data_IF_609008219688
#
_entry.id   IF_609008219688
#
_cell.length_a   1.000
_cell.length_b   1.000
_cell.length_c   1.000
_cell.angle_alpha   90.00
_cell.angle_beta   90.00
_cell.angle_gamma   90.00
#
_symmetry.space_group_name_H-M   'P 1'
#
loop_
_entity.id
_entity.type
_entity.pdbx_description
1 polymer ?
#
# COMPACT_ATOMS: atom_id res chain seq x y z
N UNK A 1 63.45 -3.50 3.80
CA UNK A 1 62.01 -4.14 4.99
C UNK A 1 62.25 -2.32 5.15
N UNK A 2 61.10 -2.21 5.32
CA UNK A 2 60.46 -0.98 5.47
C UNK A 2 59.67 -0.91 7.11
N UNK A 3 59.55 -2.07 7.07
CA UNK A 3 58.74 -1.59 8.68
C UNK A 3 60.12 -2.70 9.70
N UNK A 4 60.52 -2.59 11.33
CA UNK A 4 60.41 -3.53 11.92
C UNK A 4 59.95 -4.33 12.52
N UNK A 5 58.32 -4.02 12.45
CA UNK A 5 57.30 -5.65 13.16
C UNK A 5 56.96 -6.29 11.83
N UNK A 6 56.29 -7.51 12.09
CA UNK A 6 56.07 -8.49 11.12
C UNK A 6 54.73 -7.88 10.59
N UNK A 7 54.25 -8.11 9.36
CA UNK A 7 53.74 -7.42 8.06
C UNK A 7 52.04 -7.64 9.01
N UNK A 8 52.48 -9.09 9.43
CA UNK A 8 50.46 -9.12 10.44
C UNK A 8 50.03 -9.01 11.73
N UNK A 9 51.47 -7.81 12.19
CA UNK A 9 50.90 -7.21 13.25
C UNK A 9 51.11 -5.38 13.33
N UNK A 10 50.96 -5.11 11.97
CA UNK A 10 51.18 -3.93 11.28
C UNK A 10 49.47 -3.47 10.59
N UNK A 11 49.18 -2.50 10.64
CA UNK A 11 48.18 -1.98 9.55
C UNK A 11 49.08 -0.61 9.51
N UNK A 12 49.08 -0.48 8.10
CA UNK A 12 50.03 0.48 7.20
C UNK A 12 48.71 1.04 6.12
N UNK A 13 49.13 2.63 5.41
CA UNK A 13 48.55 2.91 4.48
C UNK A 13 49.97 3.70 3.88
N UNK A 14 49.38 4.37 3.10
CA UNK A 14 50.51 5.76 1.82
C UNK A 14 49.77 6.51 1.28
N UNK A 15 50.38 7.68 2.25
CA UNK A 15 49.48 9.30 1.65
C UNK A 15 50.52 9.64 0.43
N UNK A 16 50.32 10.02 -0.69
CA UNK A 16 51.28 10.68 -1.84
C UNK A 16 51.19 11.63 -1.90
N UNK A 17 52.06 12.37 -2.20
CA UNK A 17 52.50 13.86 -1.92
C UNK A 17 52.49 14.67 -3.27
N UNK A 18 52.05 15.69 -3.90
CA UNK A 18 52.46 15.59 -4.69
C UNK A 18 53.92 16.24 -4.87
N UNK A 19 54.95 15.91 -6.41
CA UNK A 19 56.05 16.44 -5.85
C UNK A 19 55.82 17.18 -7.46
N UNK A 20 56.93 18.07 -7.71
CA UNK A 20 57.20 18.79 -8.91
C UNK A 20 58.22 18.47 -9.86
N UNK A 21 58.89 17.34 -8.98
CA UNK A 21 60.28 17.13 -9.70
C UNK A 21 59.77 16.08 -11.20
N UNK A 22 60.25 15.81 -12.14
CA UNK A 22 59.81 14.64 -13.25
C UNK A 22 60.28 13.84 -12.96
N UNK A 23 59.38 12.18 -13.05
CA UNK A 23 60.04 11.56 -12.71
C UNK A 23 59.96 10.71 -11.65
N UNK A 24 59.92 11.40 -10.31
CA UNK A 24 59.95 11.07 -9.23
C UNK A 24 58.10 11.34 -8.40
N UNK A 25 58.37 10.47 -6.94
CA UNK A 25 56.74 10.59 -6.43
C UNK A 25 57.18 10.42 -4.87
N UNK A 26 57.22 11.31 -4.22
CA UNK A 26 57.18 11.25 -2.65
C UNK A 26 55.85 10.74 -2.03
N UNK A 27 56.22 9.42 -1.30
CA UNK A 27 54.98 9.05 -0.82
C UNK A 27 55.55 9.12 0.51
N UNK A 28 54.81 9.16 1.50
CA UNK A 28 54.55 9.01 3.28
C UNK A 28 53.78 8.24 3.69
N UNK A 29 54.45 6.88 3.80
CA UNK A 29 54.46 5.68 4.47
C UNK A 29 53.98 5.70 6.24
N UNK A 30 52.88 5.51 6.13
CA UNK A 30 52.28 5.25 7.82
C UNK A 30 51.88 4.33 8.15
N UNK A 31 52.81 3.61 9.41
CA UNK A 31 52.68 2.21 9.81
C UNK A 31 52.78 2.31 11.60
N UNK A 32 51.16 1.58 11.77
CA UNK A 32 50.81 1.28 13.34
C UNK A 32 51.00 0.11 13.40
N UNK A 33 51.12 -0.77 15.01
CA UNK A 33 50.84 -1.39 15.37
C UNK A 33 48.98 -1.90 15.44
N UNK A 34 48.75 -3.18 14.91
CA UNK A 34 47.37 -3.44 14.46
C UNK A 34 46.49 -3.53 15.92
N UNK A 35 47.36 -3.98 17.17
CA UNK A 35 46.49 -3.71 18.21
C UNK A 35 46.08 -2.51 18.43
N UNK A 36 46.91 -1.18 18.51
CA UNK A 36 45.99 0.17 18.63
C UNK A 36 45.47 0.60 17.87
N UNK A 37 45.53 -0.17 16.71
CA UNK A 37 44.51 0.52 15.98
C UNK A 37 42.89 -0.20 16.34
N UNK A 38 42.95 -1.82 16.58
CA UNK A 38 42.05 -2.75 17.23
C UNK A 38 41.37 -1.89 18.47
N UNK A 39 42.47 -1.19 19.34
CA UNK A 39 42.05 -1.20 20.78
C UNK A 39 41.23 0.39 20.33
N UNK A 40 41.33 1.36 19.27
CA UNK A 40 41.00 2.01 19.33
C UNK A 40 39.49 2.63 18.61
N UNK A 41 39.23 1.44 17.41
CA UNK A 41 38.22 0.57 16.77
C UNK A 41 37.18 0.46 18.13
N UNK A 42 37.59 -0.35 18.76
CA UNK A 42 36.31 -1.38 19.73
C UNK A 42 35.85 0.03 21.05
N UNK A 43 37.16 1.24 21.40
CA UNK A 43 36.38 2.20 21.76
C UNK A 43 35.24 3.17 21.25
N UNK A 44 35.62 3.26 19.88
CA UNK A 44 34.43 3.85 19.01
C UNK A 44 33.45 3.36 18.48
N UNK A 45 33.63 1.67 18.31
CA UNK A 45 32.21 0.80 18.63
C UNK A 45 31.42 1.07 19.89
N UNK A 46 31.94 1.28 20.60
CA UNK A 46 31.37 1.49 22.07
C UNK A 46 30.65 2.13 22.60
N UNK A 47 30.76 3.59 22.07
CA UNK A 47 30.41 4.51 21.35
C UNK A 47 29.31 4.99 20.88
N UNK A 48 29.27 3.97 19.52
CA UNK A 48 28.03 3.52 18.50
C UNK A 48 28.98 4.29 17.40
N UNK A 49 30.19 4.63 17.49
CA UNK A 49 30.43 4.88 16.47
C UNK A 49 31.50 3.77 15.05
N UNK A 50 30.82 3.89 14.17
CA UNK A 50 31.38 2.80 13.08
C UNK A 50 32.09 3.37 11.98
N UNK A 51 33.24 4.29 11.91
CA UNK A 51 34.25 4.37 11.06
C UNK A 51 34.13 4.04 9.67
N UNK A 52 34.27 4.87 8.49
CA UNK A 52 34.60 4.44 7.23
C UNK A 52 36.05 4.44 7.08
N UNK A 53 36.59 5.43 7.70
CA UNK A 53 38.42 5.17 7.19
C UNK A 53 39.15 5.75 8.68
N UNK A 54 40.01 5.66 8.99
CA UNK A 54 41.12 6.12 10.10
C UNK A 54 42.46 6.71 9.16
N UNK A 55 42.85 7.97 9.80
CA UNK A 55 43.87 8.45 9.08
C UNK A 55 44.73 9.48 10.06
N UNK A 56 46.02 9.27 9.99
CA UNK A 56 46.91 10.45 10.88
C UNK A 56 46.34 11.80 10.37
N UNK A 57 46.01 12.80 11.23
CA UNK A 57 45.35 13.97 11.01
C UNK A 57 45.77 15.03 10.49
N UNK A 58 47.63 15.00 10.74
CA UNK A 58 48.70 16.10 10.62
C UNK A 58 48.76 15.58 9.06
N UNK A 59 48.80 14.65 8.27
CA UNK A 59 49.01 14.04 6.70
C UNK A 59 48.44 14.89 6.15
N UNK A 60 47.14 15.91 6.11
CA UNK A 60 46.59 16.91 5.35
C UNK A 60 46.99 18.19 5.61
N UNK A 61 48.15 18.35 6.34
CA UNK A 61 49.11 19.56 6.88
C UNK A 61 49.98 19.22 6.20
N UNK A 62 50.86 18.64 5.54
CA UNK A 62 51.80 18.39 4.92
C UNK A 62 51.48 18.41 3.01
N UNK A 63 50.11 18.17 3.12
CA UNK A 63 49.58 18.28 1.81
C UNK A 63 49.30 19.93 0.81
N UNK A 64 48.97 20.58 2.80
CA UNK A 64 48.76 22.58 2.24
C UNK A 64 49.84 23.38 1.70
N UNK A 65 51.29 23.20 2.18
CA UNK A 65 52.52 23.96 2.30
C UNK A 65 52.39 24.92 0.71
N UNK A 66 52.34 25.31 0.41
CA UNK A 66 52.90 26.01 -0.77
C UNK A 66 54.18 25.49 -1.38
N UNK A 67 54.53 24.39 -2.28
CA UNK A 67 54.80 23.18 -3.14
C UNK A 67 56.12 24.30 -3.82
N UNK A 68 56.10 25.65 -3.84
CA UNK A 68 56.94 26.50 -4.60
C UNK A 68 57.68 27.24 -3.74
N UNK A 69 57.81 27.06 -2.23
CA UNK A 69 59.22 27.60 -1.64
C UNK A 69 60.01 26.34 -0.69
N UNK A 70 60.93 26.97 -0.62
CA UNK A 70 62.41 25.96 -0.40
C UNK A 70 62.24 26.56 1.16
N UNK A 71 62.03 25.26 2.44
CA UNK A 71 61.57 25.45 3.94
C UNK A 71 61.84 24.88 4.64
N UNK A 72 61.59 24.65 5.76
CA UNK A 72 61.32 23.46 6.74
C UNK A 72 60.20 23.95 7.74
N UNK A 73 58.95 23.29 7.36
CA UNK A 73 58.24 23.48 8.51
C UNK A 73 58.20 22.83 9.45
N UNK A 74 57.39 23.33 10.94
CA UNK A 74 57.67 22.90 12.18
C UNK A 74 56.34 22.97 13.06
N UNK A 75 55.82 21.64 13.08
CA UNK A 75 54.47 21.24 13.29
C UNK A 75 54.62 21.05 15.16
N UNK A 76 54.26 21.85 15.76
CA UNK A 76 54.61 21.48 17.69
C UNK A 76 53.02 20.75 17.74
N UNK A 77 53.44 19.77 18.34
CA UNK A 77 52.16 18.95 18.69
C UNK A 77 52.59 18.86 20.87
N UNK A 78 51.18 19.07 20.89
CA UNK A 78 51.29 18.54 22.71
C UNK A 78 49.85 17.43 22.62
N UNK A 79 50.17 16.19 22.83
CA UNK A 79 48.83 15.52 23.18
C UNK A 79 49.58 14.26 24.38
N UNK A 80 48.40 14.71 25.28
CA UNK A 80 48.83 13.50 26.70
C UNK A 80 49.86 14.12 27.60
N UNK A 81 49.99 15.03 27.40
CA UNK A 81 51.33 15.89 28.74
C UNK A 81 52.29 15.65 27.70
N UNK A 82 52.57 14.54 26.39
CA UNK A 82 53.32 14.86 25.95
C UNK A 82 53.57 15.35 24.68
N UNK A 83 54.88 16.09 24.37
CA UNK A 83 55.42 17.35 23.72
C UNK A 83 55.99 16.60 22.67
N UNK A 84 55.25 16.87 21.41
CA UNK A 84 56.11 16.15 19.77
C UNK A 84 56.29 17.51 18.87
N UNK A 85 57.24 17.23 17.68
CA UNK A 85 57.30 18.00 16.65
C UNK A 85 57.59 17.51 15.56
N UNK A 86 56.73 17.61 14.64
CA UNK A 86 56.62 16.72 13.14
C UNK A 86 57.41 18.07 12.36
N UNK A 87 58.43 18.03 11.73
CA UNK A 87 59.75 18.34 11.05
C UNK A 87 59.67 17.84 9.52
N UNK A 88 58.80 18.49 8.50
CA UNK A 88 58.96 18.66 7.34
C UNK A 88 59.54 19.81 6.74
N UNK A 89 60.99 18.77 5.86
CA UNK A 89 61.90 19.52 5.00
C UNK A 89 61.25 19.61 3.25
N UNK A 90 61.36 20.73 2.82
CA UNK A 90 60.75 20.71 1.55
C UNK A 90 61.44 21.51 0.83
N UNK A 91 62.66 20.88 -0.42
CA UNK A 91 63.61 21.71 -1.15
C UNK A 91 63.28 20.69 -2.61
N UNK A 92 63.38 21.51 -3.31
CA UNK A 92 63.58 21.40 -5.01
C UNK A 92 62.18 20.78 -4.75
N UNK A 93 60.83 21.49 -4.98
CA UNK A 93 59.60 21.09 -4.97
C UNK A 93 59.27 20.11 -4.53
N UNK A 94 60.11 19.00 -3.89
CA UNK A 94 59.46 17.94 -2.99
C UNK A 94 59.78 17.65 -1.70
N UNK A 95 59.13 17.16 -1.08
CA UNK A 95 59.41 17.13 0.57
C UNK A 95 60.82 15.59 0.48
N UNK A 96 61.62 16.12 1.14
CA UNK A 96 62.87 15.16 1.22
C UNK A 96 63.20 14.47 2.48
N UNK A 97 62.74 15.31 3.52
CA UNK A 97 62.36 14.60 4.93
C UNK A 97 61.59 14.86 5.57
N UNK A 98 61.04 14.02 6.66
CA UNK A 98 59.76 14.11 6.88
C UNK A 98 60.65 13.71 8.85
N UNK A 99 60.33 14.04 10.08
CA UNK A 99 60.62 13.56 11.34
C UNK A 99 59.37 13.99 12.07
N UNK A 100 59.24 12.58 12.93
CA UNK A 100 58.81 13.12 14.13
C UNK A 100 59.65 13.37 15.34
N UNK A 101 59.85 14.48 16.40
CA UNK A 101 60.69 14.55 17.07
C UNK A 101 59.53 14.41 18.42
N UNK A 102 60.17 13.30 19.03
CA UNK A 102 59.72 13.16 20.82
C UNK A 102 60.64 14.09 21.64
N UNK A 103 59.40 14.94 21.83
CA UNK A 103 60.35 16.39 22.89
C UNK A 103 60.55 16.14 24.35
N UNK A 104 60.75 15.30 25.17
CA UNK A 104 60.58 14.51 26.07
C UNK A 104 61.43 15.34 27.29
N UNK A 105 61.26 15.53 28.74
CA UNK A 105 62.63 15.73 29.39
C UNK A 105 61.91 17.53 29.97
N UNK A 106 62.67 17.91 30.32
CA UNK A 106 63.14 19.41 30.89
C UNK A 106 64.11 20.05 29.68
N UNK A 107 64.70 19.41 29.26
CA UNK A 107 66.00 20.06 28.25
C UNK A 107 65.36 19.79 26.41
N UNK A 108 64.22 19.55 27.13
CA UNK A 108 63.74 19.27 25.26
C UNK A 108 63.81 20.38 24.09
N UNK A 109 64.65 22.02 24.41
CA UNK A 109 65.06 22.70 23.54
C UNK A 109 66.17 21.99 22.86
N UNK A 110 67.33 21.53 23.72
CA UNK A 110 68.42 21.10 23.21
C UNK A 110 68.30 20.17 22.47
N UNK A 111 67.09 19.12 22.88
CA UNK A 111 67.24 18.00 21.87
C UNK A 111 66.71 18.31 20.51
N UNK A 112 65.57 19.24 20.79
CA UNK A 112 65.19 19.79 19.54
C UNK A 112 66.61 20.18 18.41
N UNK A 113 67.08 21.02 19.23
CA UNK A 113 68.14 21.87 18.31
C UNK A 113 69.19 20.28 17.99
N UNK A 114 69.40 19.67 18.39
CA UNK A 114 70.06 18.77 18.40
C UNK A 114 69.78 17.87 16.78
N UNK A 115 68.67 17.79 16.95
CA UNK A 115 67.94 16.74 15.68
C UNK A 115 67.63 17.48 14.30
N UNK A 116 67.57 19.03 14.83
CA UNK A 116 67.23 19.11 13.71
C UNK A 116 68.57 19.87 12.79
N UNK A 117 69.59 20.02 13.63
CA UNK A 117 70.87 20.19 12.74
C UNK A 117 71.60 19.08 12.41
N UNK A 118 71.61 17.73 13.11
CA UNK A 118 71.64 16.54 12.32
C UNK A 118 71.11 16.38 10.97
N UNK A 119 69.77 16.73 10.89
CA UNK A 119 69.35 16.70 9.68
C UNK A 119 69.58 17.76 8.49
N UNK A 120 69.80 18.77 9.41
CA UNK A 120 70.82 20.13 8.06
C UNK A 120 71.81 19.62 7.72
N UNK A 121 72.39 19.12 8.48
CA UNK A 121 73.76 18.65 8.05
C UNK A 121 73.67 17.26 7.14
N UNK A 122 72.58 16.46 7.28
CA UNK A 122 72.39 15.19 6.80
C UNK A 122 72.34 15.41 4.95
N UNK A 123 71.29 16.79 5.01
CA UNK A 123 70.78 17.56 4.21
C UNK A 123 71.66 18.72 3.26
N UNK A 124 72.69 18.99 3.82
CA UNK A 124 73.64 19.52 3.25
C UNK A 124 74.71 18.67 2.66
N UNK A 125 74.73 17.29 2.89
CA UNK A 125 75.98 16.43 2.68
C UNK A 125 75.28 15.63 1.31
N UNK A 126 73.80 15.26 1.73
CA UNK A 126 73.46 14.55 0.48
C UNK A 126 72.89 15.78 -1.27
N UNK A 127 73.03 17.00 -0.17
CA UNK A 127 73.16 17.86 -1.56
C UNK A 127 71.48 18.44 -1.70
N UNK A 128 70.73 18.11 -1.19
CA UNK A 128 69.07 18.49 -0.89
C UNK A 128 68.83 19.74 -0.44
N UNK A 129 69.02 20.07 0.52
CA UNK A 129 69.48 21.12 1.46
C UNK A 129 70.16 22.29 0.50
N UNK A 130 69.40 23.07 0.31
CA UNK A 130 69.72 24.78 -0.69
C UNK A 130 69.30 25.71 0.30
N UNK A 131 70.07 26.76 0.12
CA UNK A 131 69.81 28.52 0.74
C UNK A 131 69.73 29.21 -0.31
N UNK A 132 69.26 31.09 -0.08
CA UNK A 132 68.66 30.71 0.99
C UNK A 132 67.06 29.82 1.57
N UNK A 133 66.96 29.36 2.49
CA UNK A 133 65.38 28.69 2.98
C UNK A 133 64.82 29.59 4.28
N UNK A 134 63.51 29.40 4.40
CA UNK A 134 62.78 29.75 5.63
C UNK A 134 62.33 28.94 6.55
N UNK A 135 62.08 29.27 7.56
CA UNK A 135 61.58 28.35 9.15
C UNK A 135 59.93 28.92 9.06
N UNK A 136 59.09 28.10 9.27
CA UNK A 136 57.94 27.89 9.09
C UNK A 136 57.18 27.31 10.27
N UNK A 137 57.29 27.99 11.35
CA UNK A 137 56.04 27.79 12.66
C UNK A 137 54.75 27.28 12.63
N UNK A 138 54.34 26.33 12.49
CA UNK A 138 52.70 26.48 12.76
C UNK A 138 52.15 26.02 14.07
N UNK A 139 52.01 27.50 14.75
CA UNK A 139 51.47 27.11 16.33
C UNK A 139 50.94 27.84 16.76
N UNK A 140 49.88 28.02 17.82
CA UNK A 140 49.49 29.24 18.73
C UNK A 140 50.37 30.38 18.72
N UNK A 141 50.02 31.42 18.75
CA UNK A 141 50.78 33.20 19.24
C UNK A 141 51.49 32.67 20.36
N UNK A 142 51.18 32.04 21.11
CA UNK A 142 51.56 31.90 22.39
C UNK A 142 52.84 31.09 22.29
N UNK A 143 52.43 29.96 21.72
CA UNK A 143 53.70 28.95 21.31
C UNK A 143 54.81 29.84 20.20
N UNK A 144 54.10 30.25 19.38
CA UNK A 144 55.38 30.16 18.09
C UNK A 144 56.25 31.44 18.94
N UNK A 145 55.98 31.98 19.35
CA UNK A 145 57.42 33.23 20.11
C UNK A 145 58.17 32.15 20.80
N UNK A 146 58.00 31.68 21.74
CA UNK A 146 58.80 30.45 22.31
C UNK A 146 59.53 29.58 21.12
N UNK A 147 59.04 29.06 20.10
CA UNK A 147 59.43 28.31 19.15
C UNK A 147 60.47 29.42 18.07
N UNK A 148 59.64 30.72 17.66
CA UNK A 148 60.96 31.69 17.06
C UNK A 148 62.23 31.90 17.68
N UNK A 149 61.79 32.05 18.65
CA UNK A 149 63.18 32.86 20.14
C UNK A 149 64.29 31.75 19.94
N UNK A 150 63.96 29.86 20.28
CA UNK A 150 64.66 29.26 20.03
C UNK A 150 65.28 28.58 18.89
N UNK A 151 64.64 29.05 17.66
CA UNK A 151 65.17 28.82 16.03
C UNK A 151 66.00 29.95 15.85
N UNK A 152 65.54 31.28 16.60
CA UNK A 152 66.68 32.24 15.98
C UNK A 152 67.81 32.08 17.10
N UNK A 153 68.00 31.50 18.37
CA UNK A 153 69.20 31.55 18.86
C UNK A 153 70.36 30.57 17.60
N UNK A 154 69.97 29.85 17.22
CA UNK A 154 70.20 28.48 16.42
C UNK A 154 71.09 28.89 14.48
N UNK A 155 69.61 29.73 14.34
CA UNK A 155 69.67 29.95 13.08
C UNK A 155 69.65 31.33 12.44
N UNK A 156 70.23 32.06 11.17
CA UNK A 156 70.24 33.50 11.00
C UNK A 156 68.87 33.06 9.73
N UNK A 157 68.60 32.12 9.45
CA UNK A 157 67.18 31.99 8.29
C UNK A 157 66.34 32.49 8.64
N UNK A 158 65.29 33.13 8.12
CA UNK A 158 64.28 33.89 7.98
C UNK A 158 63.02 32.72 8.75
N UNK A 159 62.22 33.01 9.59
CA UNK A 159 61.29 33.08 10.29
C UNK A 159 59.93 33.41 10.09
N UNK A 160 58.68 32.53 9.43
CA UNK A 160 57.48 32.67 9.07
C UNK A 160 56.86 32.06 10.64
N UNK A 161 55.48 32.67 11.63
CA UNK A 161 54.77 31.87 11.89
C UNK A 161 53.31 32.01 11.32
N UNK A 162 52.74 31.10 11.71
CA UNK A 162 51.41 30.99 11.11
C UNK A 162 50.62 29.96 11.96
N UNK A 163 49.05 29.98 12.27
CA UNK A 163 48.42 29.72 13.35
C UNK A 163 48.04 27.99 12.67
N UNK A 164 47.99 27.32 13.52
CA UNK A 164 47.48 25.73 13.51
C UNK A 164 46.02 25.74 12.61
N UNK A 165 45.40 24.69 11.71
CA UNK A 165 44.41 24.79 11.26
C UNK A 165 44.03 24.43 12.54
N UNK A 166 42.55 24.27 13.28
CA UNK A 166 41.85 23.74 13.94
C UNK A 166 41.06 22.22 13.91
N UNK A 167 41.62 21.24 14.94
CA UNK A 167 40.34 20.35 14.48
C UNK A 167 39.72 20.11 13.67
N UNK A 168 38.60 21.23 13.65
CA UNK A 168 36.93 20.82 13.06
C UNK A 168 37.76 21.21 11.77
N UNK A 169 38.69 22.10 11.11
CA UNK A 169 38.92 22.22 10.12
C UNK A 169 39.80 20.87 9.23
N UNK A 170 40.82 20.92 9.99
CA UNK A 170 41.50 19.44 9.38
C UNK A 170 39.65 18.50 9.30
N UNK A 171 39.26 18.28 9.62
CA UNK A 171 38.31 17.07 9.87
C UNK A 171 37.75 17.60 8.70
N UNK A 172 37.59 18.87 7.93
CA UNK A 172 37.09 19.44 6.86
C UNK A 172 37.60 18.84 5.62
N UNK A 173 39.22 19.06 5.80
CA UNK A 173 39.66 19.09 4.60
C UNK A 173 40.49 17.91 4.38
N UNK A 174 39.84 16.68 5.51
CA UNK A 174 40.32 15.32 5.47
C UNK A 174 39.05 14.70 4.78
N UNK A 175 38.12 15.50 5.12
CA UNK A 175 36.62 14.41 4.60
C UNK A 175 36.33 15.11 2.88
N UNK A 176 36.78 16.45 2.72
CA UNK A 176 36.81 17.24 1.73
C UNK A 176 37.95 16.41 0.32
N UNK A 177 38.76 16.12 1.03
CA UNK A 177 39.73 15.43 0.35
C UNK A 177 39.31 13.96 0.17
N UNK A 178 38.78 13.14 0.79
CA UNK A 178 38.47 11.65 0.96
C UNK A 178 36.88 11.55 -0.27
N UNK A 179 36.42 12.65 0.29
CA UNK A 179 35.05 12.79 -1.02
C UNK A 179 35.43 12.81 -2.19
N UNK A 180 36.72 13.73 -2.64
CA UNK A 180 37.58 14.06 -4.07
C UNK A 180 38.21 12.26 -4.73
N UNK A 181 38.89 11.85 -3.80
CA UNK A 181 39.58 10.99 -3.94
C UNK A 181 40.58 11.05 -3.89
N UNK A 182 41.38 12.25 -3.38
CA UNK A 182 42.81 12.76 -3.37
C UNK A 182 43.49 12.32 -1.82
N UNK A 183 42.74 11.88 -0.96
CA UNK A 183 43.14 10.99 0.28
C UNK A 183 43.45 9.60 -0.15
N UNK A 184 44.86 9.05 0.42
CA UNK A 184 44.79 7.64 0.48
C UNK A 184 44.73 7.12 1.26
N UNK A 185 45.36 7.65 2.44
CA UNK A 185 45.80 6.97 3.60
C UNK A 185 44.94 6.51 3.88
N UNK A 186 44.63 5.02 4.37
CA UNK A 186 43.43 4.36 5.17
C UNK A 186 43.98 3.39 6.23
N UNK A 187 44.10 4.05 7.46
CA UNK A 187 44.74 2.86 8.63
C UNK A 187 43.33 1.50 9.12
N UNK A 188 42.40 1.77 8.55
CA UNK A 188 40.99 0.93 8.38
C UNK A 188 41.48 -0.82 8.34
N UNK A 189 41.27 -1.48 8.79
CA UNK A 189 41.28 -2.52 8.67
C UNK A 189 40.57 -3.14 7.49
N UNK A 190 40.92 -3.79 6.30
CA UNK A 190 40.19 -4.45 5.58
C UNK A 190 38.71 -5.65 6.03
N UNK A 191 38.95 -6.09 7.16
CA UNK A 191 38.27 -7.15 7.39
C UNK A 191 37.24 -6.16 8.25
N UNK A 192 37.71 -5.03 8.83
CA UNK A 192 36.52 -4.36 9.80
C UNK A 192 36.01 -2.94 8.78
N UNK A 193 36.53 -2.67 7.56
CA UNK A 193 35.93 -2.27 6.34
C UNK A 193 34.74 -3.22 5.56
N UNK A 194 34.70 -4.14 5.53
CA UNK A 194 34.26 -5.19 4.88
C UNK A 194 32.86 -5.23 5.81
N UNK A 195 32.94 -5.78 7.09
CA UNK A 195 32.13 -5.54 8.07
C UNK A 195 31.39 -4.75 8.13
N UNK A 196 31.76 -3.33 8.18
CA UNK A 196 30.91 -2.68 8.46
C UNK A 196 30.43 -2.43 6.91
N UNK A 197 30.77 -2.25 6.23
CA UNK A 197 29.94 -2.34 4.82
C UNK A 197 28.77 -3.03 4.73
N UNK A 198 29.01 -4.49 5.53
CA UNK A 198 27.77 -5.58 5.47
C UNK A 198 26.75 -5.23 6.51
N UNK A 199 27.26 -4.53 7.71
CA UNK A 199 26.09 -3.94 8.56
C UNK A 199 25.62 -2.94 8.12
N UNK A 200 25.71 -2.16 7.44
CA UNK A 200 24.97 -1.25 6.97
C UNK A 200 24.41 -1.43 5.77
N UNK A 201 24.60 -1.99 4.62
CA UNK A 201 23.80 -2.96 3.83
C UNK A 201 22.73 -3.58 4.23
N UNK A 202 23.01 -4.46 4.67
CA UNK A 202 21.58 -5.47 5.58
C UNK A 202 20.90 -4.43 6.55
N UNK A 203 21.36 -3.37 7.19
CA UNK A 203 20.08 -2.75 7.79
C UNK A 203 19.43 -1.69 6.78
N UNK A 204 20.46 -1.32 5.89
CA UNK A 204 19.64 -0.54 4.81
C UNK A 204 18.87 -1.33 3.88
N UNK A 205 18.96 -3.09 3.65
CA UNK A 205 18.40 -3.80 3.35
C UNK A 205 16.79 -4.05 3.65
N UNK A 206 17.22 -4.23 5.30
CA UNK A 206 16.33 -4.21 6.52
C UNK A 206 14.87 -3.33 6.22
N UNK A 207 15.71 -2.33 6.15
CA UNK A 207 14.35 -1.12 6.18
C UNK A 207 13.80 -0.27 5.00
N UNK A 208 14.41 -1.11 3.85
CA UNK A 208 13.63 -1.20 2.78
C UNK A 208 12.36 -2.55 2.34
N UNK A 209 12.96 -3.55 3.09
CA UNK A 209 12.20 -4.90 2.82
C UNK A 209 10.53 -4.49 3.96
N UNK A 210 11.49 -3.92 4.94
CA UNK A 210 9.73 -3.29 5.99
C UNK A 210 9.31 -2.33 5.50
N UNK A 211 9.47 -1.52 4.43
CA UNK A 211 9.39 -0.60 3.81
C UNK A 211 8.38 -1.02 2.52
N UNK A 212 8.52 -2.13 2.31
CA UNK A 212 7.61 -2.46 0.77
C UNK A 212 6.55 -3.61 1.71
N UNK A 213 7.19 -3.89 2.46
CA UNK A 213 5.89 -4.73 3.18
C UNK A 213 4.67 -4.03 3.97
N UNK A 214 5.04 -2.49 4.78
CA UNK A 214 4.16 -1.91 5.05
C UNK A 214 3.26 -1.54 3.91
N UNK A 215 3.63 -1.36 2.72
CA UNK A 215 3.05 -0.57 1.59
C UNK A 215 2.15 -1.87 1.40
N UNK A 216 2.20 -3.06 1.14
CA UNK A 216 1.78 -4.43 0.84
C UNK A 216 0.27 -4.40 1.93
N UNK A 217 0.92 -3.92 3.28
CA UNK A 217 -0.19 -4.88 4.06
C UNK A 217 -1.31 -3.26 3.75
N UNK A 218 -0.54 -2.05 4.11
CA UNK A 218 -1.85 -0.79 3.73
C UNK A 218 -2.74 -1.13 2.41
N UNK A 219 -2.21 -1.48 1.02
CA UNK A 219 -3.01 -1.97 -0.17
C UNK A 219 -3.70 -2.92 -0.18
N UNK A 220 -3.43 -4.19 0.71
CA UNK A 220 -4.13 -5.11 1.22
C UNK A 220 -5.91 -4.62 1.77
N UNK A 221 -5.19 -3.55 3.47
CA UNK A 221 -6.37 -3.27 4.02
C UNK A 221 -7.09 -2.10 3.49
N UNK A 222 -6.56 -1.63 1.85
CA UNK A 222 -7.47 -0.75 1.33
C UNK A 222 -8.00 -1.54 0.43
N UNK A 223 -7.65 -2.64 -0.46
CA UNK A 223 -8.54 -3.76 -0.43
C UNK A 223 -9.60 -4.50 -0.58
N UNK A 224 -9.59 -4.71 1.43
CA UNK A 224 -10.37 -5.15 2.19
C UNK A 224 -11.47 -4.22 2.34
N UNK A 225 -11.08 -2.83 2.49
CA UNK A 225 -12.01 -1.45 2.43
C UNK A 225 -12.87 -2.18 1.72
N UNK A 226 -12.42 -1.79 0.30
CA UNK A 226 -12.99 -1.16 -0.77
C UNK A 226 -14.14 -2.52 -0.83
N UNK A 227 -13.83 -3.52 -0.96
CA UNK A 227 -14.48 -4.89 -1.00
C UNK A 227 -15.62 -5.29 -0.17
N UNK A 228 -15.66 -4.80 1.58
CA UNK A 228 -16.45 -4.25 2.32
C UNK A 228 -17.35 -3.64 1.86
N UNK A 229 -17.27 -2.06 1.30
CA UNK A 229 -17.87 -1.03 1.13
C UNK A 229 -18.90 -1.54 -0.64
N UNK A 230 -17.86 -2.54 -1.34
CA UNK A 230 -18.54 -2.86 -2.55
C UNK A 230 -20.14 -4.12 -2.05
N UNK A 231 -19.63 -5.12 -1.03
CA UNK A 231 -20.50 -5.82 0.13
C UNK A 231 -21.89 -5.73 0.16
N UNK A 232 -21.55 -4.26 0.74
CA UNK A 232 -23.01 -3.23 1.72
C UNK A 232 -23.42 -2.81 0.65
N UNK A 233 -23.26 -2.24 -0.43
CA UNK A 233 -23.85 -1.59 -1.61
C UNK A 233 -24.66 -2.83 -2.64
N UNK A 234 -24.16 -4.35 -2.64
CA UNK A 234 -24.56 -5.27 -2.72
C UNK A 234 -25.82 -6.11 -2.46
N UNK A 235 -25.71 -6.05 -1.10
CA UNK A 235 -26.71 -6.20 -0.17
C UNK A 235 -27.80 -5.54 0.02
N UNK A 236 -27.67 -4.09 -0.35
CA UNK A 236 -29.01 -3.32 -0.61
C UNK A 236 -29.45 -3.45 -1.64
N UNK A 237 -28.98 -3.69 -2.79
CA UNK A 237 -30.00 -3.50 -3.60
C UNK A 237 -30.33 -5.02 -3.49
N UNK A 238 -29.70 -5.82 -3.15
CA UNK A 238 -30.46 -7.26 -3.24
C UNK A 238 -31.78 -7.03 -2.35
N UNK A 239 -31.71 -6.72 -1.39
CA UNK A 239 -33.08 -6.08 -0.31
C UNK A 239 -33.91 -5.18 -1.23
N UNK A 240 -33.40 -4.26 -2.19
CA UNK A 240 -34.27 -3.82 -2.73
C UNK A 240 -35.27 -4.58 -3.79
N UNK A 241 -34.56 -5.24 -4.61
CA UNK A 241 -35.13 -6.19 -5.77
C UNK A 241 -36.22 -7.26 -4.41
N UNK A 242 -35.70 -7.81 -3.64
CA UNK A 242 -36.49 -8.74 -2.90
C UNK A 242 -38.05 -7.86 -2.69
N UNK A 243 -37.33 -6.57 -2.20
CA UNK A 243 -38.86 -5.92 -1.77
C UNK A 243 -39.93 -5.55 -3.13
N UNK A 244 -39.17 -5.48 -4.25
CA UNK A 244 -39.66 -5.34 -5.47
C UNK A 244 -41.04 -6.33 -6.12
N UNK A 245 -39.92 -7.41 -5.61
CA UNK A 245 -40.70 -9.05 -6.22
C UNK A 245 -41.71 -9.26 -4.77
N UNK A 246 -41.95 -8.47 -3.90
CA UNK A 246 -43.33 -8.47 -3.19
C UNK A 246 -44.15 -7.96 -3.41
N UNK A 247 -43.87 -6.66 -3.98
CA UNK A 247 -45.23 -5.71 -4.88
C UNK A 247 -45.79 -6.16 -5.92
N UNK A 248 -45.37 -7.02 -6.86
CA UNK A 248 -45.47 -7.70 -8.12
C UNK A 248 -45.92 -8.88 -8.08
N UNK A 249 -46.39 -9.53 -6.74
CA UNK A 249 -46.85 -10.84 -6.04
C UNK A 249 -48.28 -10.37 -5.56
N UNK A 250 -48.35 -9.26 -5.08
CA UNK A 250 -49.31 -8.58 -4.33
C UNK A 250 -50.58 -8.04 -5.62
N UNK A 251 -49.48 -7.36 -6.67
CA UNK A 251 -50.84 -7.04 -7.53
C UNK A 251 -51.23 -7.84 -8.50
N UNK A 252 -50.56 -8.98 -8.45
CA UNK A 252 -51.14 -10.05 -9.44
C UNK A 252 -52.43 -11.02 -8.81
N UNK A 253 -52.12 -10.81 -7.40
CA UNK A 253 -53.30 -11.51 -6.10
C UNK A 253 -54.56 -10.55 -6.76
N UNK A 254 -54.19 -9.42 -6.66
CA UNK A 254 -55.30 -8.19 -6.88
C UNK A 254 -56.15 -8.42 -8.35
N UNK A 255 -55.39 -8.82 -9.19
CA UNK A 255 -55.80 -9.10 -10.70
C UNK A 255 -56.98 -9.77 -10.52
N UNK A 256 -56.32 -11.39 -9.98
CA UNK A 256 -57.27 -12.78 -10.03
C UNK A 256 -58.35 -12.45 -9.26
N UNK A 257 -58.47 -11.87 -8.04
CA UNK A 257 -60.11 -11.45 -7.24
C UNK A 257 -60.47 -10.54 -8.02
N UNK A 258 -60.00 -9.49 -8.67
CA UNK A 258 -61.04 -8.68 -9.15
C UNK A 258 -61.66 -9.52 -10.92
N UNK A 259 -61.23 -10.37 -11.30
CA UNK A 259 -61.21 -11.23 -12.54
C UNK A 259 -62.89 -12.45 -11.83
N UNK A 260 -62.49 -12.58 -10.57
CA UNK A 260 -63.59 -13.91 -9.86
C UNK A 260 -64.75 -13.04 -9.72
N UNK A 261 -64.92 -11.94 -9.36
CA UNK A 261 -65.85 -11.03 -8.94
C UNK A 261 -66.72 -10.73 -10.19
N UNK A 262 -65.94 -10.18 -10.77
CA UNK A 262 -66.81 -10.03 -12.80
C UNK A 262 -67.50 -11.46 -12.92
N UNK A 263 -66.65 -12.87 -12.55
CA UNK A 263 -67.58 -13.61 -13.14
C UNK A 263 -68.47 -14.04 -12.25
N UNK A 264 -68.40 -13.94 -11.48
CA UNK A 264 -69.77 -13.60 -10.33
C UNK A 264 -70.90 -13.10 -10.70
N UNK A 265 -70.51 -11.67 -11.09
CA UNK A 265 -71.48 -10.97 -11.59
C UNK A 265 -72.13 -11.34 -12.98
N UNK A 266 -71.52 -12.28 -13.44
CA UNK A 266 -72.24 -12.33 -15.37
C UNK A 266 -73.22 -13.87 -14.53
N UNK A 267 -72.65 -14.43 -13.76
CA UNK A 267 -73.35 -15.81 -14.07
C UNK A 267 -74.91 -15.20 -13.14
N UNK A 268 -74.90 -14.29 -12.13
CA UNK A 268 -76.22 -14.05 -11.72
C UNK A 268 -77.21 -13.40 -12.86
N UNK A 269 -76.79 -12.63 -13.78
CA UNK A 269 -77.64 -12.09 -14.55
C UNK A 269 -77.98 -12.38 -15.09
N UNK A 270 -77.49 -14.10 -15.95
CA UNK A 270 -77.45 -14.88 -16.18
C UNK A 270 -78.56 -15.84 -16.36
N UNK A 271 -78.49 -16.10 -14.36
CA UNK A 271 -79.67 -16.74 -13.97
C UNK A 271 -80.81 -15.80 -13.65
N UNK A 272 -80.36 -14.67 -13.61
CA UNK A 272 -82.13 -13.83 -13.51
C UNK A 272 -82.93 -14.01 -15.03
N UNK A 273 -82.07 -13.50 -16.33
CA UNK A 273 -82.71 -13.52 -17.52
C UNK A 273 -83.30 -15.16 -18.08
N UNK A 274 -82.55 -16.25 -17.46
CA UNK A 274 -82.90 -17.40 -17.59
C UNK A 274 -84.98 -17.62 -16.94
N UNK A 275 -84.21 -17.32 -15.72
CA UNK A 275 -85.84 -17.30 -14.82
C UNK A 275 -86.88 -16.19 -15.56
N UNK A 276 -86.99 -15.12 -16.01
CA UNK A 276 -87.57 -14.33 -16.16
C UNK A 276 -88.39 -15.22 -17.82
N UNK A 277 -87.55 -15.40 -18.33
CA UNK A 277 -87.86 -16.04 -19.62
C UNK A 277 -88.48 -17.33 -19.18
N UNK A 278 -88.19 -18.28 -18.09
CA UNK A 278 -89.04 -19.30 -17.88
C UNK A 278 -90.30 -19.32 -17.28
N UNK A 279 -90.36 -18.04 -16.42
CA UNK A 279 -91.56 -17.60 -15.82
C UNK A 279 -92.60 -17.11 -17.05
N UNK A 280 -92.20 -16.02 -18.24
CA UNK A 280 -93.05 -15.60 -19.05
C UNK A 280 -93.46 -16.46 -20.04
N UNK A 281 -92.66 -17.36 -20.31
CA UNK A 281 -93.15 -18.51 -21.29
C UNK A 281 -94.23 -19.73 -20.40
N UNK A 282 -94.83 -19.67 -19.23
CA UNK A 282 -95.48 -20.48 -17.97
C UNK A 282 -97.14 -20.36 -18.91
N UNK A 283 -97.58 -21.24 -18.81
CA UNK A 283 -98.86 -21.24 -19.84
C UNK A 283 -100.17 -20.90 -18.87
N UNK A 284 -101.01 -20.41 -18.86
CA UNK A 284 -101.97 -20.18 -17.67
C UNK A 284 -102.42 -21.86 -17.39
N UNK A 285 -102.62 -21.98 -15.48
CA UNK A 285 -103.09 -22.99 -15.16
C UNK A 285 -101.77 -23.97 -14.93
N UNK A 286 -100.41 -23.62 -15.37
CA UNK A 286 -99.49 -24.16 -14.49
C UNK A 286 -98.72 -23.41 -13.42
N UNK A 287 -98.08 -24.07 -12.48
CA UNK A 287 -97.19 -23.74 -11.83
C UNK A 287 -95.83 -23.80 -11.56
N UNK A 288 -94.97 -23.29 -11.52
CA UNK A 288 -93.23 -23.29 -11.06
C UNK A 288 -93.04 -23.48 -10.02
N UNK A 289 -92.99 -24.43 -9.49
CA UNK A 289 -92.45 -25.08 -8.31
C UNK A 289 -90.75 -24.40 -7.60
N UNK A 290 -90.10 -25.16 -8.40
CA UNK A 290 -88.38 -24.67 -8.23
C UNK A 290 -87.94 -24.83 -9.61
N UNK A 291 -87.01 -23.35 -9.40
CA UNK A 291 -85.88 -23.15 -10.39
C UNK A 291 -84.60 -23.18 -9.63
N UNK A 292 -83.89 -24.03 -10.65
CA UNK A 292 -82.15 -24.39 -9.75
C UNK A 292 -81.90 -24.01 -11.08
N UNK A 293 -80.37 -23.03 -11.15
CA UNK A 293 -79.47 -22.57 -11.60
C UNK A 293 -78.12 -22.99 -11.28
N UNK A 294 -77.43 -24.12 -12.01
CA UNK A 294 -76.18 -24.61 -12.00
C UNK A 294 -74.92 -24.14 -12.60
N UNK A 295 -73.80 -23.98 -12.26
CA UNK A 295 -73.17 -23.91 -12.83
C UNK A 295 -72.13 -25.26 -13.31
N UNK A 296 -73.31 -25.42 -14.56
CA UNK A 296 -72.49 -26.86 -15.48
C UNK A 296 -70.92 -26.48 -15.48
N UNK A 297 -70.35 -28.20 -15.66
CA UNK A 297 -68.80 -28.41 -16.38
C UNK A 297 -68.75 -27.15 -17.72
N UNK A 298 -69.50 -27.53 -18.41
CA UNK A 298 -69.12 -26.51 -19.80
C UNK A 298 -70.13 -25.51 -20.32
N UNK A 299 -71.31 -25.66 -19.60
CA UNK A 299 -72.16 -24.55 -19.75
C UNK A 299 -73.56 -24.39 -18.81
N UNK A 300 -73.72 -23.30 -18.44
CA UNK A 300 -74.83 -23.60 -17.30
C UNK A 300 -76.08 -23.97 -17.34
N UNK A 301 -76.94 -24.72 -16.87
CA UNK A 301 -77.52 -25.63 -16.98
C UNK A 301 -78.79 -25.06 -15.14
N UNK A 302 -79.95 -24.76 -16.64
CA UNK A 302 -81.67 -24.14 -15.66
C UNK A 302 -82.47 -26.00 -15.35
N UNK A 303 -82.85 -26.21 -14.22
CA UNK A 303 -83.59 -27.21 -14.25
C UNK A 303 -84.85 -26.46 -13.50
N UNK A 304 -86.07 -26.78 -14.33
CA UNK A 304 -87.15 -26.33 -14.05
C UNK A 304 -88.51 -27.75 -13.31
N UNK A 305 -89.12 -27.09 -12.44
CA UNK A 305 -89.99 -28.59 -12.03
C UNK A 305 -91.42 -27.88 -11.56
N UNK A 306 -92.36 -28.26 -11.77
CA UNK A 306 -93.36 -27.83 -11.41
C UNK A 306 -95.16 -28.71 -11.77
N UNK A 307 -95.81 -28.72 -11.66
CA UNK A 307 -97.03 -29.27 -11.42
C UNK A 307 -98.13 -28.52 -12.63
N UNK A 308 -99.10 -29.57 -13.18
CA UNK A 308 -99.94 -28.85 -14.30
C UNK A 308 -101.30 -29.78 -13.98
N UNK A 309 -102.10 -29.02 -15.00
CA UNK A 309 -103.47 -29.95 -14.37
C UNK A 309 -103.40 -31.54 -15.13
N UNK A 310 -104.31 -32.23 -14.52
CA UNK A 310 -104.12 -33.68 -15.22
C UNK A 310 -105.28 -33.94 -16.69
N UNK A 311 -106.14 -33.24 -16.79
CA UNK A 311 -107.39 -32.79 -18.00
C UNK A 311 -106.54 -32.33 -19.33
N UNK A 312 -105.10 -31.60 -19.08
CA UNK A 312 -104.17 -31.44 -20.51
C UNK A 312 -103.28 -31.61 -20.30
N UNK A 313 -102.88 -33.17 -20.24
CA UNK A 313 -101.40 -33.61 -20.64
C UNK A 313 -100.34 -32.83 -22.05
N UNK A 314 -100.79 -32.18 -22.60
CA UNK A 314 -99.98 -31.93 -23.50
C UNK A 314 -99.24 -30.91 -23.42
N UNK A 315 -99.82 -29.56 -22.32
CA UNK A 315 -99.11 -28.26 -21.75
C UNK A 315 -97.73 -28.70 -21.26
N UNK A 316 -97.29 -29.40 -20.88
CA UNK A 316 -96.58 -29.59 -20.66
C UNK A 316 -95.41 -29.55 -21.76
N UNK A 317 -95.66 -30.32 -22.97
CA UNK A 317 -94.64 -30.89 -24.00
C UNK A 317 -94.45 -29.24 -24.52
N UNK A 318 -96.05 -28.63 -24.98
CA UNK A 318 -96.25 -27.44 -25.19
C UNK A 318 -95.21 -26.36 -24.50
N UNK A 319 -95.24 -26.32 -23.28
CA UNK A 319 -94.43 -25.54 -22.25
C UNK A 319 -92.59 -26.11 -22.33
N UNK A 320 -92.43 -27.40 -22.59
CA UNK A 320 -90.85 -27.66 -23.18
C UNK A 320 -90.78 -27.27 -24.44
N UNK A 321 -91.43 -27.61 -25.65
CA UNK A 321 -91.34 -26.86 -27.14
C UNK A 321 -91.33 -24.67 -27.17
N UNK A 322 -92.10 -24.90 -26.22
CA UNK A 322 -91.85 -23.06 -26.48
C UNK A 322 -90.51 -22.73 -25.34
N UNK A 323 -89.85 -23.35 -24.36
CA UNK A 323 -89.01 -22.78 -23.94
C UNK A 323 -87.80 -23.37 -25.02
N UNK A 324 -87.64 -24.42 -25.54
CA UNK A 324 -86.97 -25.11 -26.82
C UNK A 324 -86.47 -24.07 -27.85
N UNK A 325 -87.59 -23.10 -28.33
CA UNK A 325 -87.86 -22.05 -29.56
C UNK A 325 -87.99 -21.00 -29.07
N UNK A 326 -87.05 -20.79 -27.85
CA UNK A 326 -87.10 -19.12 -27.22
C UNK A 326 -86.02 -18.62 -27.39
N UNK A 327 -86.49 -17.68 -28.61
CA UNK A 327 -85.04 -16.55 -29.01
C UNK A 327 -85.05 -15.64 -28.10
N UNK A 328 -83.85 -14.79 -27.63
CA UNK A 328 -83.60 -13.48 -26.85
C UNK A 328 -82.88 -12.87 -28.13
N UNK A 329 -82.65 -11.68 -28.47
CA UNK A 329 -82.29 -10.92 -29.56
C UNK A 329 -81.83 -11.78 -30.59
N UNK A 330 -83.04 -12.38 -31.36
CA UNK A 330 -82.54 -13.69 -32.52
C UNK A 330 -81.60 -14.65 -32.06
N UNK A 331 -81.19 -15.05 -30.84
CA UNK A 331 -80.66 -15.99 -30.94
C UNK A 331 -81.27 -17.14 -29.60
N UNK A 332 -81.06 -18.60 -30.07
CA UNK A 332 -81.63 -19.39 -29.01
C UNK A 332 -80.96 -19.07 -27.33
N UNK A 333 -81.99 -18.50 -26.53
CA UNK A 333 -81.62 -18.89 -25.24
C UNK A 333 -80.65 -20.19 -24.30
N UNK A 334 -81.82 -21.32 -24.77
CA UNK A 334 -80.98 -22.28 -24.51
C UNK A 334 -80.81 -23.28 -25.88
N UNK A 335 -79.18 -23.83 -25.59
CA UNK A 335 -78.72 -24.40 -26.82
C UNK A 335 -79.47 -26.06 -26.58
N UNK A 336 -80.11 -26.73 -25.43
CA UNK A 336 -81.07 -27.99 -26.05
C UNK A 336 -81.73 -27.88 -24.25
N UNK A 337 -82.71 -28.34 -24.36
CA UNK A 337 -84.04 -28.39 -23.57
C UNK A 337 -84.03 -29.69 -23.66
N UNK A 338 -84.16 -30.41 -22.35
CA UNK A 338 -84.26 -32.07 -22.39
C UNK A 338 -85.71 -32.42 -22.41
N UNK A 339 -86.38 -33.20 -22.82
CA UNK A 339 -87.87 -33.79 -22.92
C UNK A 339 -88.72 -33.93 -21.31
N UNK A 340 -89.65 -33.66 -20.96
CA UNK A 340 -90.13 -33.29 -19.91
C UNK A 340 -90.37 -34.80 -18.97
N UNK A 341 -89.75 -35.19 -18.26
CA UNK A 341 -90.44 -35.71 -17.21
C UNK A 341 -91.89 -35.93 -16.73
N UNK A 342 -92.89 -36.42 -17.07
CA UNK A 342 -93.90 -36.12 -16.01
C UNK A 342 -94.82 -37.26 -15.23
N UNK A 343 -94.82 -37.29 -14.23
CA UNK A 343 -95.39 -38.38 -13.31
C UNK A 343 -96.93 -37.73 -12.77
N UNK A 344 -97.83 -38.79 -12.69
CA UNK A 344 -99.33 -38.48 -12.61
C UNK A 344 -99.31 -38.68 -11.30
N UNK A 345 -99.59 -37.44 -10.28
CA UNK A 345 -99.84 -37.75 -8.79
C UNK A 345 -101.44 -37.61 -8.76
N UNK A 346 -101.93 -38.28 -8.03
CA UNK A 346 -103.01 -38.73 -7.10
C UNK A 346 -103.34 -37.60 -5.90
N UNK A 347 -103.60 -36.79 -5.82
CA UNK A 347 -103.99 -35.78 -4.58
C UNK A 347 -105.23 -36.39 -3.52
N UNK A 348 -105.06 -36.08 -2.68
CA UNK A 348 -106.19 -36.36 -1.84
C UNK A 348 -107.79 -35.17 -1.62
N UNK A 349 -108.22 -36.09 -2.21
CA UNK A 349 -109.76 -35.19 -2.62
C UNK A 349 -109.91 -35.52 -4.86
N UNK A 350 -109.71 -36.13 -5.29
CA UNK A 350 -109.88 -36.54 -6.24
C UNK A 350 -109.44 -35.30 -7.25
N UNK A 351 -108.67 -34.51 -7.48
CA UNK A 351 -107.72 -33.82 -8.06
C UNK A 351 -106.51 -34.68 -8.50
N UNK A 352 -106.11 -34.56 -9.61
CA UNK A 352 -105.01 -35.65 -10.39
C UNK A 352 -104.07 -34.11 -10.98
N UNK A 353 -103.13 -34.15 -10.26
CA UNK A 353 -102.33 -33.39 -11.29
C UNK A 353 -100.67 -33.65 -11.34
N UNK A 354 -100.41 -33.17 -12.52
CA UNK A 354 -99.24 -33.88 -13.15
C UNK A 354 -98.25 -32.99 -12.49
N UNK A 355 -97.27 -33.60 -12.03
CA UNK A 355 -96.05 -33.36 -11.82
C UNK A 355 -94.33 -33.10 -13.31
N UNK A 356 -93.82 -32.36 -13.39
CA UNK A 356 -93.14 -32.51 -14.46
C UNK A 356 -91.71 -31.56 -14.34
N UNK A 357 -91.31 -32.29 -15.06
CA UNK A 357 -89.41 -31.78 -14.71
C UNK A 357 -88.91 -31.72 -16.01
N UNK A 358 -88.09 -30.95 -16.85
CA UNK A 358 -86.94 -30.92 -17.17
C UNK A 358 -85.59 -30.01 -16.77
N UNK A 359 -84.20 -30.46 -17.69
CA UNK A 359 -83.41 -29.17 -17.69
C UNK A 359 -82.83 -28.55 -19.02
N UNK A 360 -82.51 -27.67 -19.25
CA UNK A 360 -81.90 -26.73 -19.97
C UNK A 360 -80.62 -26.23 -19.62
N UNK A 361 -79.88 -26.98 -20.85
CA UNK A 361 -78.53 -25.87 -20.89
C UNK A 361 -78.37 -24.65 -21.89
N UNK A 362 -78.02 -23.27 -21.13
CA UNK A 362 -78.12 -22.16 -22.00
C UNK A 362 -76.85 -21.90 -23.54
N UNK A 363 -77.23 -21.33 -23.97
CA UNK A 363 -76.50 -21.55 -25.44
C UNK A 363 -75.47 -20.34 -25.31
N UNK A 364 -75.37 -19.12 -24.44
CA UNK A 364 -74.20 -18.44 -24.60
C UNK A 364 -74.26 -17.71 -23.24
N UNK A 365 -72.94 -17.21 -22.71
CA UNK A 365 -73.17 -16.47 -21.49
C UNK A 365 -72.33 -15.11 -21.55
N UNK A 366 -72.00 -14.88 -22.78
CA UNK A 366 -71.49 -13.26 -23.42
C UNK A 366 -72.28 -12.20 -23.46
N UNK A 367 -72.52 -11.43 -22.59
CA UNK A 367 -72.86 -10.02 -22.20
C UNK A 367 -72.09 -8.91 -22.47
#
# INVERSE_FOLDING_TARGET
RISPLPVHQIVWSVEVLPSNLPNTQTAVVVIVPRDVIEGFLGRLEEAGYVPDRIEFPYLHQLVIPPQEQDGVWLYPLQEGGKRLCLAAWWFMGSLQHLQLIHLTGENWQSLLQDQLSETSWAGEVEGWLTTPFRWHVIAPPEESAEWEGLIRQWSDAPIATSQPKLTPQLAEVSAARSARGESHANLLPTEHAARYHQQFVDRLWMRGLAGVFLIYVFGVLAYFGALQYLKIKNSSLQTQVAGLAQSYTNTLQLKERIQVMEDQKILKFAALDCFRAAAEQLPEGMTLSSFQFGRGSETPTVTLRGSAPSDEPGKVNDYNDALRNLTVNGEPLFRRVTPPTSTIRGGVAGSQSIEWSFSAEMAVLER
#
